data_IF_786257151713
#
_entry.id   IF_786257151713
#
_cell.length_a   1.000
_cell.length_b   1.000
_cell.length_c   1.000
_cell.angle_alpha   90.00
_cell.angle_beta   90.00
_cell.angle_gamma   90.00
#
_symmetry.space_group_name_H-M   'P 1'
#
loop_
_entity.id
_entity.type
_entity.pdbx_description
1 polymer ?
#
# COMPACT_ATOMS: atom_id res chain seq x y z
N UNK A 1 11.32 81.78 -37.76
CA UNK A 1 9.77 81.37 -36.79
C UNK A 1 9.55 79.95 -37.66
N UNK A 2 9.08 79.31 -36.84
CA UNK A 2 7.99 77.71 -36.88
C UNK A 2 9.13 76.51 -37.06
N UNK A 3 8.57 75.54 -36.87
CA UNK A 3 7.80 75.18 -36.05
C UNK A 3 8.63 73.64 -34.76
N UNK A 4 8.03 73.51 -33.94
CA UNK A 4 8.72 72.03 -32.94
C UNK A 4 7.49 71.09 -33.63
N UNK A 5 7.89 69.73 -33.99
CA UNK A 5 7.47 68.91 -33.83
C UNK A 5 7.94 68.11 -32.21
N UNK A 6 6.99 68.00 -31.48
CA UNK A 6 7.19 66.77 -30.13
C UNK A 6 6.57 65.47 -30.88
N UNK A 7 7.51 64.62 -30.99
CA UNK A 7 6.55 63.25 -31.47
C UNK A 7 6.77 62.64 -29.86
N UNK A 8 5.18 62.26 -30.24
CA UNK A 8 5.00 61.74 -28.39
C UNK A 8 4.87 60.20 -28.80
N UNK A 9 5.64 59.57 -28.37
CA UNK A 9 5.98 57.82 -28.65
C UNK A 9 5.00 57.25 -27.35
N UNK A 10 3.30 56.38 -27.91
CA UNK A 10 2.83 55.90 -26.93
C UNK A 10 3.61 54.32 -26.97
N UNK A 11 4.04 54.22 -25.48
CA UNK A 11 4.55 53.36 -25.54
C UNK A 11 3.25 51.82 -25.04
N UNK A 12 2.87 51.09 -25.38
CA UNK A 12 1.78 50.32 -25.73
C UNK A 12 3.03 49.20 -24.35
N UNK A 13 2.00 49.18 -23.03
CA UNK A 13 2.45 47.96 -22.09
C UNK A 13 1.28 47.26 -22.22
N UNK A 14 2.15 45.65 -22.89
CA UNK A 14 1.32 44.58 -22.60
C UNK A 14 1.63 43.46 -21.68
N UNK A 15 1.09 43.60 -20.46
CA UNK A 15 1.45 42.24 -19.64
C UNK A 15 1.08 40.91 -20.61
N UNK A 16 2.65 40.12 -20.53
CA UNK A 16 2.25 39.15 -21.13
C UNK A 16 2.38 37.70 -19.57
N UNK A 17 1.29 37.13 -19.44
CA UNK A 17 1.84 35.73 -18.61
C UNK A 17 2.06 34.92 -19.32
N UNK A 18 3.79 34.52 -19.01
CA UNK A 18 4.51 33.21 -19.15
C UNK A 18 4.32 32.19 -18.21
N UNK A 19 3.03 31.26 -18.84
CA UNK A 19 3.22 29.89 -18.09
C UNK A 19 3.96 29.15 -18.93
N UNK A 20 5.24 28.37 -18.40
CA UNK A 20 6.19 27.83 -19.36
C UNK A 20 6.08 26.24 -19.43
N UNK A 21 4.92 25.61 -20.12
CA UNK A 21 4.85 24.16 -20.77
C UNK A 21 6.10 24.14 -21.72
N UNK A 22 6.67 22.66 -21.14
CA UNK A 22 7.59 22.71 -22.35
C UNK A 22 7.26 21.64 -23.32
N UNK A 23 6.97 21.90 -24.56
CA UNK A 23 6.17 21.36 -25.43
C UNK A 23 4.79 21.48 -25.59
N UNK A 24 3.76 22.13 -24.96
CA UNK A 24 2.17 22.09 -24.51
C UNK A 24 2.11 23.68 -24.54
N UNK A 25 0.50 24.05 -25.20
CA UNK A 25 0.47 25.08 -24.78
C UNK A 25 -1.16 25.26 -23.42
N UNK A 26 -1.19 23.87 -23.07
CA UNK A 26 -2.20 23.56 -21.93
C UNK A 26 -1.97 22.77 -21.06
N UNK A 27 -0.59 23.77 -20.04
CA UNK A 27 0.35 22.85 -19.11
C UNK A 27 -1.19 22.62 -17.64
N UNK A 28 -1.31 21.52 -17.25
CA UNK A 28 -1.90 21.23 -16.35
C UNK A 28 -1.50 21.58 -14.80
N UNK A 29 -0.47 22.07 -15.16
CA UNK A 29 0.40 22.74 -13.57
C UNK A 29 1.50 23.84 -14.01
N UNK A 30 2.08 24.62 -13.18
CA UNK A 30 2.72 25.53 -13.18
C UNK A 30 4.51 24.78 -14.07
N UNK A 31 4.44 23.82 -14.12
CA UNK A 31 5.32 22.33 -14.91
C UNK A 31 4.84 21.37 -15.30
N UNK A 32 4.34 21.91 -16.98
CA UNK A 32 3.58 20.57 -17.19
C UNK A 32 4.65 20.01 -18.44
N UNK A 33 4.87 18.45 -18.19
CA UNK A 33 6.20 17.84 -19.05
C UNK A 33 5.74 16.75 -19.41
N UNK A 34 4.83 16.86 -20.91
CA UNK A 34 4.21 15.65 -22.04
C UNK A 34 5.21 15.02 -22.74
N UNK A 35 5.34 13.95 -22.69
CA UNK A 35 5.88 12.93 -23.58
C UNK A 35 5.31 11.69 -23.38
N UNK A 36 5.05 10.97 -24.53
CA UNK A 36 4.67 9.19 -24.75
C UNK A 36 5.91 8.93 -24.26
N UNK A 37 7.79 9.07 -24.70
CA UNK A 37 9.05 8.61 -25.19
C UNK A 37 10.26 8.84 -24.09
N UNK A 38 9.78 10.15 -23.23
CA UNK A 38 10.77 10.99 -22.49
C UNK A 38 10.48 10.98 -20.90
N UNK A 39 11.66 10.95 -20.09
CA UNK A 39 11.21 11.12 -18.87
C UNK A 39 12.27 12.54 -17.97
N UNK A 40 12.04 12.57 -17.13
CA UNK A 40 12.57 14.02 -16.01
C UNK A 40 13.47 12.82 -15.44
N UNK A 41 15.23 13.41 -15.71
CA UNK A 41 16.02 13.11 -14.73
C UNK A 41 16.66 14.03 -13.95
N UNK A 42 16.29 13.71 -12.90
CA UNK A 42 16.69 14.66 -11.39
C UNK A 42 18.50 14.47 -11.42
N UNK A 43 18.86 15.63 -11.00
CA UNK A 43 20.01 15.92 -10.59
C UNK A 43 20.62 14.69 -9.71
N UNK A 44 22.09 14.14 -10.40
CA UNK A 44 22.95 13.28 -9.53
C UNK A 44 23.76 13.59 -8.62
N UNK A 45 23.59 13.31 -7.22
CA UNK A 45 24.83 14.15 -6.45
C UNK A 45 25.17 12.76 -5.22
N UNK A 46 25.96 13.52 -4.37
CA UNK A 46 26.78 12.37 -3.93
C UNK A 46 26.82 13.21 -2.35
N UNK A 47 25.47 12.51 -1.10
CA UNK A 47 24.86 13.08 -0.07
C UNK A 47 25.98 12.97 0.58
N UNK A 48 26.16 13.44 1.65
CA UNK A 48 27.37 13.42 2.74
C UNK A 48 26.24 12.97 4.23
N UNK A 49 25.50 13.45 4.03
CA UNK A 49 24.63 12.75 5.55
C UNK A 49 23.07 13.06 5.18
N UNK A 50 21.77 12.50 5.85
CA UNK A 50 20.57 12.88 5.49
C UNK A 50 20.06 13.68 6.40
N UNK A 51 21.21 14.55 7.26
CA UNK A 51 20.78 15.66 8.05
C UNK A 51 21.39 17.14 7.47
N UNK A 52 21.96 17.20 6.44
CA UNK A 52 22.63 18.34 5.88
C UNK A 52 22.54 18.18 4.46
N UNK A 53 22.09 19.69 4.02
CA UNK A 53 21.45 19.87 2.39
C UNK A 53 22.88 19.48 1.48
N UNK A 54 24.05 20.49 2.26
CA UNK A 54 25.20 20.10 1.32
C UNK A 54 24.81 18.53 0.47
N UNK A 55 25.38 18.42 -0.65
CA UNK A 55 26.00 19.43 -1.50
C UNK A 55 24.72 20.40 -2.50
N UNK A 56 23.92 20.47 -2.22
CA UNK A 56 22.41 20.62 -2.60
C UNK A 56 22.24 22.19 -1.77
N UNK A 57 22.27 23.24 -2.96
CA UNK A 57 21.93 24.62 -2.65
C UNK A 57 21.07 25.09 -2.98
N UNK A 58 20.43 26.24 -2.58
CA UNK A 58 19.29 26.89 -3.02
C UNK A 58 19.86 28.21 -3.93
N UNK A 59 19.52 27.99 -5.00
CA UNK A 59 20.40 28.66 -6.83
C UNK A 59 19.70 30.20 -5.61
N UNK A 60 18.63 30.66 -5.45
CA UNK A 60 18.14 32.14 -5.10
C UNK A 60 18.61 32.94 -3.39
N UNK A 61 20.29 31.44 -2.72
CA UNK A 61 20.79 31.69 -1.57
C UNK A 61 20.25 31.63 -0.44
N UNK A 62 20.25 31.29 0.71
CA UNK A 62 19.64 31.00 1.94
C UNK A 62 19.17 29.95 2.48
N UNK A 63 18.06 29.04 3.15
CA UNK A 63 18.26 27.84 3.21
C UNK A 63 17.79 26.71 1.99
N UNK A 64 18.08 25.55 2.04
CA UNK A 64 17.11 24.49 0.99
C UNK A 64 15.98 24.30 0.92
N UNK A 65 15.30 24.37 -0.16
CA UNK A 65 14.09 24.38 0.10
C UNK A 65 12.87 23.10 -0.14
N UNK A 66 12.19 22.66 0.78
CA UNK A 66 11.43 22.08 0.84
C UNK A 66 10.81 20.97 -0.35
N UNK A 67 10.93 19.85 -0.37
CA UNK A 67 10.70 19.28 -1.93
C UNK A 67 11.53 19.46 -3.27
N UNK A 68 12.83 19.89 -2.66
CA UNK A 68 14.06 19.97 -3.60
C UNK A 68 14.60 18.14 -3.40
N UNK A 69 14.34 17.86 -5.10
CA UNK A 69 14.07 16.41 -5.41
C UNK A 69 15.78 15.99 -6.36
N UNK A 70 16.68 15.36 -5.42
CA UNK A 70 18.10 14.54 -6.51
C UNK A 70 17.48 13.07 -6.92
N UNK A 71 18.69 12.49 -7.45
CA UNK A 71 19.12 11.40 -7.12
C UNK A 71 20.27 11.67 -6.18
N UNK A 72 20.30 10.29 -5.53
CA UNK A 72 21.78 9.99 -4.99
C UNK A 72 22.52 8.82 -5.39
N UNK A 73 23.73 8.80 -5.75
CA UNK A 73 24.23 7.69 -6.34
C UNK A 73 24.87 6.88 -5.64
N UNK A 74 24.51 6.71 -4.02
CA UNK A 74 24.65 5.53 -3.18
C UNK A 74 26.50 5.56 -2.69
N UNK A 75 26.56 6.53 -2.51
CA UNK A 75 28.17 6.75 -1.69
C UNK A 75 28.16 7.06 -0.45
N UNK A 76 28.81 7.40 0.36
CA UNK A 76 28.87 7.82 1.74
C UNK A 76 28.10 6.93 2.64
N UNK A 77 28.31 5.35 2.42
CA UNK A 77 27.08 5.20 3.16
C UNK A 77 25.56 5.18 3.33
N UNK A 78 25.03 5.86 2.33
CA UNK A 78 23.70 6.05 1.92
C UNK A 78 23.84 5.18 0.79
N UNK A 79 22.14 5.09 0.64
CA UNK A 79 21.85 3.82 -0.47
C UNK A 79 21.46 4.84 -1.92
N UNK A 80 22.01 4.52 -2.45
CA UNK A 80 21.14 5.11 -4.24
C UNK A 80 19.59 5.29 -3.73
N UNK A 81 19.41 6.29 -4.88
CA UNK A 81 17.88 6.70 -5.31
C UNK A 81 17.07 7.96 -5.09
N UNK A 82 16.55 8.35 -5.18
CA UNK A 82 15.46 9.44 -5.30
C UNK A 82 15.52 9.89 -3.74
N UNK A 83 15.71 11.25 -3.25
CA UNK A 83 15.57 11.98 -2.37
C UNK A 83 14.82 13.22 -2.65
N UNK A 84 14.12 13.38 -1.53
CA UNK A 84 13.32 14.86 -1.46
C UNK A 84 14.07 15.43 -0.39
N UNK A 85 14.38 16.80 0.04
CA UNK A 85 14.65 17.77 1.27
C UNK A 85 13.15 18.32 1.80
N UNK A 86 13.48 17.80 2.92
CA UNK A 86 12.13 18.21 4.06
C UNK A 86 12.10 18.50 5.13
N UNK A 87 12.22 19.56 5.92
CA UNK A 87 12.36 19.93 7.40
C UNK A 87 14.27 19.60 7.77
N UNK A 88 14.56 20.06 7.35
CA UNK A 88 16.12 20.02 7.29
C UNK A 88 16.81 18.41 7.36
N UNK A 89 15.72 17.89 6.48
CA UNK A 89 16.90 16.37 6.39
C UNK A 89 16.39 15.60 5.31
N UNK A 90 17.21 14.94 4.31
CA UNK A 90 16.81 14.47 3.03
C UNK A 90 16.20 12.97 3.39
N UNK A 91 14.91 12.47 2.85
CA UNK A 91 13.76 11.80 2.74
C UNK A 91 13.93 11.01 1.57
N UNK A 92 14.63 9.91 1.95
CA UNK A 92 14.53 8.75 0.33
C UNK A 92 13.20 8.52 0.01
N UNK A 93 12.72 8.97 -1.34
CA UNK A 93 11.58 8.12 -1.83
C UNK A 93 11.77 6.73 -2.03
N UNK A 94 11.34 6.44 -0.80
CA UNK A 94 11.27 4.36 -0.61
C UNK A 94 10.44 3.99 -1.98
N UNK A 95 11.33 3.40 -2.86
CA UNK A 95 10.39 1.77 -2.77
C UNK A 95 10.43 1.02 -1.52
N UNK A 96 9.75 1.29 -0.70
CA UNK A 96 9.50 0.71 0.64
C UNK A 96 9.76 -1.10 0.15
N UNK A 97 10.63 -1.72 0.83
CA UNK A 97 10.64 -3.03 1.05
C UNK A 97 9.34 -3.51 1.00
N UNK A 98 8.49 -4.89 -0.01
CA UNK A 98 7.37 -5.07 0.78
C UNK A 98 7.30 -5.59 2.37
N UNK A 99 6.07 -4.81 3.10
CA UNK A 99 6.29 -5.04 4.65
C UNK A 99 5.51 -6.55 4.21
N UNK A 100 6.65 -7.49 4.98
CA UNK A 100 6.18 -8.91 5.04
C UNK A 100 4.92 -8.84 6.00
N UNK A 101 3.85 -9.83 5.71
CA UNK A 101 2.80 -10.39 6.62
C UNK A 101 1.28 -9.88 6.54
N UNK A 102 0.34 -9.64 7.08
CA UNK A 102 -1.15 -9.38 6.84
C UNK A 102 -1.29 -8.78 7.81
N UNK A 103 -1.97 -7.35 6.82
CA UNK A 103 -2.80 -6.28 7.97
C UNK A 103 -4.19 -7.23 8.45
N UNK A 104 -4.29 -6.81 9.88
CA UNK A 104 -5.17 -7.67 10.28
C UNK A 104 -6.17 -6.17 10.97
N UNK A 105 -7.36 -6.54 10.97
CA UNK A 105 -8.43 -5.96 11.68
C UNK A 105 -9.17 -6.84 12.69
N UNK A 106 -10.11 -6.76 13.65
CA UNK A 106 -10.81 -6.82 14.71
C UNK A 106 -12.14 -6.14 14.75
N UNK A 107 -12.96 -6.78 14.77
CA UNK A 107 -14.85 -5.70 14.80
C UNK A 107 -15.35 -6.57 15.65
N UNK A 108 -15.73 -5.89 16.79
CA UNK A 108 -16.73 -5.99 17.41
C UNK A 108 -18.38 -6.10 16.92
N UNK A 109 -18.97 -7.26 17.29
CA UNK A 109 -20.32 -7.61 16.75
C UNK A 109 -21.27 -7.70 17.13
N UNK A 110 -22.79 -7.07 16.97
CA UNK A 110 -24.04 -6.56 17.79
C UNK A 110 -24.83 -7.64 17.30
N UNK A 111 -24.93 -8.67 17.57
CA UNK A 111 -26.06 -9.74 16.88
C UNK A 111 -25.70 -11.29 16.51
N UNK A 112 -26.36 -12.08 16.60
CA UNK A 112 -26.52 -13.41 15.52
C UNK A 112 -25.65 -13.44 14.36
N UNK A 113 -24.45 -14.03 14.17
CA UNK A 113 -23.96 -13.86 12.81
C UNK A 113 -23.58 -12.56 12.03
N UNK A 114 -22.57 -12.04 12.57
CA UNK A 114 -22.09 -10.36 11.51
C UNK A 114 -23.04 -10.41 10.41
N UNK A 115 -23.62 -10.09 9.39
CA UNK A 115 -24.08 -9.79 8.77
C UNK A 115 -23.54 -9.76 7.03
N UNK A 116 -23.26 -10.00 6.48
CA UNK A 116 -22.12 -9.99 5.31
C UNK A 116 -22.41 -8.82 4.24
N UNK A 117 -23.55 -7.66 4.59
CA UNK A 117 -22.99 -6.56 3.45
C UNK A 117 -22.58 -5.55 3.52
N UNK A 118 -22.19 -5.75 5.14
CA UNK A 118 -20.78 -4.93 5.36
C UNK A 118 -20.23 -5.70 6.66
N UNK A 119 -19.16 -6.19 6.62
CA UNK A 119 -18.61 -5.87 8.45
C UNK A 119 -19.37 -4.68 8.69
N UNK A 120 -20.16 -4.86 10.03
CA UNK A 120 -19.84 -3.18 10.32
C UNK A 120 -18.51 -2.98 10.82
N UNK A 121 -17.93 -2.16 9.76
CA UNK A 121 -16.51 -1.72 10.03
C UNK A 121 -16.85 -0.34 10.97
N UNK A 122 -17.81 -0.15 11.47
CA UNK A 122 -17.97 1.23 11.91
C UNK A 122 -17.32 0.74 13.83
N UNK A 123 -17.54 -0.56 13.78
CA UNK A 123 -16.98 -0.52 15.29
C UNK A 123 -15.33 -1.40 15.47
N UNK A 124 -14.47 -1.11 14.50
CA UNK A 124 -13.06 -1.32 14.65
C UNK A 124 -12.35 -1.19 15.95
N UNK A 125 -12.27 -3.16 16.30
CA UNK A 125 -11.87 -2.47 17.66
C UNK A 125 -9.89 -2.62 17.89
N UNK A 126 -9.34 -2.90 16.50
CA UNK A 126 -8.15 -3.30 16.96
C UNK A 126 -7.17 -3.62 15.26
N UNK A 127 -6.56 -3.03 14.87
CA UNK A 127 -5.47 -2.98 13.75
C UNK A 127 -4.16 -3.31 13.78
N UNK A 128 -3.54 -3.86 12.99
CA UNK A 128 -2.37 -3.81 12.67
C UNK A 128 -1.70 -5.09 12.19
N UNK A 129 -0.23 -5.65 12.23
CA UNK A 129 0.30 -6.75 11.29
C UNK A 129 0.13 -7.93 11.95
N UNK A 130 0.03 -9.33 11.30
CA UNK A 130 0.09 -10.38 11.20
C UNK A 130 1.29 -11.48 10.93
N UNK A 131 2.12 -11.77 11.34
CA UNK A 131 3.31 -12.39 10.81
C UNK A 131 3.52 -13.84 11.43
N UNK A 132 2.59 -14.36 12.11
CA UNK A 132 2.28 -15.29 13.24
C UNK A 132 1.48 -16.56 11.79
N UNK A 133 1.41 -17.88 12.06
CA UNK A 133 0.86 -18.76 11.30
C UNK A 133 -0.73 -18.55 11.67
N UNK A 134 -1.79 -18.36 11.06
CA UNK A 134 -3.05 -18.59 10.74
C UNK A 134 -3.65 -19.34 11.81
N UNK A 135 -3.57 -19.19 12.94
CA UNK A 135 -4.40 -20.53 13.93
C UNK A 135 -4.78 -19.58 15.14
N UNK A 136 -5.58 -20.69 16.09
CA UNK A 136 -5.91 -20.18 17.30
C UNK A 136 -5.26 -19.26 18.49
N UNK A 137 -3.90 -19.72 18.45
CA UNK A 137 -2.86 -18.99 19.04
C UNK A 137 -3.09 -17.80 18.41
N UNK A 138 -2.78 -16.94 17.51
CA UNK A 138 -2.79 -16.20 16.83
C UNK A 138 -4.27 -15.21 17.34
N UNK A 139 -5.69 -15.80 16.80
CA UNK A 139 -6.74 -15.42 17.33
C UNK A 139 -6.56 -14.87 18.60
N UNK A 140 -6.49 -15.89 19.44
CA UNK A 140 -6.12 -15.26 20.73
C UNK A 140 -5.17 -14.44 21.31
N UNK A 141 -4.45 -13.90 20.47
CA UNK A 141 -3.70 -12.77 20.61
C UNK A 141 -4.39 -11.49 19.77
N UNK A 142 -4.91 -11.51 19.10
CA UNK A 142 -6.04 -10.42 18.32
C UNK A 142 -7.18 -9.92 19.34
N UNK A 143 -7.34 -11.03 19.85
CA UNK A 143 -8.81 -11.04 19.88
C UNK A 143 -9.59 -12.26 21.36
N UNK A 144 -9.90 -12.43 21.86
CA UNK A 144 -10.89 -12.96 23.24
C UNK A 144 -12.14 -12.63 22.97
N UNK A 145 -12.95 -13.78 23.56
CA UNK A 145 -14.58 -14.02 24.35
C UNK A 145 -15.62 -13.85 22.81
N UNK A 146 -16.48 -13.58 23.25
CA UNK A 146 -17.73 -13.45 22.01
C UNK A 146 -17.96 -12.50 21.45
N UNK A 147 -18.72 -12.33 20.14
CA UNK A 147 -19.01 -11.70 19.27
C UNK A 147 -18.08 -10.72 18.64
N UNK A 148 -16.88 -11.11 17.99
CA UNK A 148 -16.22 -11.08 17.48
C UNK A 148 -16.07 -11.20 15.57
N UNK A 149 -15.00 -10.58 14.95
CA UNK A 149 -14.87 -10.77 13.32
C UNK A 149 -13.29 -10.31 13.39
N UNK A 150 -12.51 -11.22 12.43
CA UNK A 150 -11.34 -10.71 12.18
C UNK A 150 -11.26 -11.22 10.76
N UNK A 151 -10.67 -10.25 10.11
CA UNK A 151 -10.34 -9.56 8.91
C UNK A 151 -8.76 -9.64 8.47
N UNK A 152 -7.97 -10.29 7.68
CA UNK A 152 -7.00 -10.44 7.43
C UNK A 152 -6.71 -10.63 6.28
N UNK A 153 -5.62 -9.77 5.50
CA UNK A 153 -5.47 -9.50 4.07
C UNK A 153 -3.92 -9.31 3.80
N UNK A 154 -3.30 -9.34 2.54
CA UNK A 154 -2.88 -8.76 1.79
C UNK A 154 -2.28 -9.46 0.63
N UNK A 155 -1.14 -9.32 0.04
CA UNK A 155 -0.89 -10.17 -1.31
C UNK A 155 -0.16 -10.92 -1.00
N UNK A 156 -0.42 -12.15 -1.69
CA UNK A 156 0.60 -13.46 -1.99
C UNK A 156 1.11 -13.14 -3.42
N UNK A 157 2.88 -13.71 -2.91
CA UNK A 157 3.54 -13.70 -4.63
C UNK A 157 3.37 -15.20 -4.88
N UNK A 158 2.48 -15.32 -6.30
CA UNK A 158 2.53 -16.88 -7.24
C UNK A 158 3.99 -16.92 -7.52
N UNK A 159 4.69 -17.68 -7.78
CA UNK A 159 6.19 -17.75 -8.03
C UNK A 159 6.08 -18.88 -9.18
N UNK A 160 4.87 -19.99 -9.89
CA UNK A 160 4.46 -20.80 -10.24
C UNK A 160 3.21 -20.61 -10.96
N UNK A 161 2.40 -20.37 -12.34
CA UNK A 161 1.38 -20.53 -12.32
C UNK A 161 0.49 -22.17 -12.16
N UNK A 162 -0.45 -21.92 -11.47
CA UNK A 162 -1.27 -23.49 -10.88
C UNK A 162 -2.01 -23.22 -10.01
N UNK A 163 -2.33 -24.38 -9.33
CA UNK A 163 -3.65 -24.48 -8.83
C UNK A 163 -3.45 -24.66 -6.88
N UNK A 164 -4.81 -23.48 -6.70
CA UNK A 164 -4.66 -23.47 -5.19
C UNK A 164 -5.84 -23.98 -4.76
N UNK A 165 -6.01 -24.34 -3.10
CA UNK A 165 -6.91 -24.86 -2.80
C UNK A 165 -6.90 -24.82 -1.06
N UNK A 166 -7.88 -23.98 -0.27
CA UNK A 166 -7.38 -23.42 1.16
C UNK A 166 -8.84 -24.40 1.85
N UNK A 167 -8.35 -24.59 3.03
CA UNK A 167 -9.12 -25.47 4.06
C UNK A 167 -9.03 -24.48 5.44
N UNK A 168 -10.55 -23.99 5.74
CA UNK A 168 -10.82 -23.82 7.04
C UNK A 168 -10.83 -25.03 8.15
N UNK A 169 -10.69 -24.51 9.38
CA UNK A 169 -11.32 -25.58 10.42
C UNK A 169 -11.58 -24.50 11.54
N UNK A 170 -12.26 -24.04 12.12
CA UNK A 170 -13.55 -22.81 12.53
C UNK A 170 -14.57 -23.06 13.57
N UNK A 171 -14.93 -22.61 14.70
CA UNK A 171 -16.14 -22.27 15.20
C UNK A 171 -15.91 -20.94 15.65
N UNK A 172 -16.73 -19.93 14.87
CA UNK A 172 -18.15 -20.68 14.45
C UNK A 172 -17.52 -20.59 13.13
N UNK A 173 -17.64 -19.42 12.56
CA UNK A 173 -17.42 -19.42 10.56
C UNK A 173 -16.47 -18.58 9.80
N UNK A 174 -16.36 -18.97 9.08
CA UNK A 174 -15.15 -18.42 7.86
C UNK A 174 -15.64 -17.83 6.51
N UNK A 175 -14.54 -17.09 5.63
CA UNK A 175 -14.46 -17.06 4.32
C UNK A 175 -13.26 -17.30 4.26
N UNK A 176 -13.10 -16.48 2.64
CA UNK A 176 -11.69 -16.76 2.06
C UNK A 176 -12.10 -15.63 0.99
N UNK A 177 -11.55 -14.93 0.06
CA UNK A 177 -11.37 -13.90 -0.82
C UNK A 177 -10.17 -14.23 -1.63
N UNK A 178 -9.96 -14.59 -2.66
CA UNK A 178 -8.91 -14.35 -4.05
C UNK A 178 -8.98 -13.50 -5.00
N UNK A 179 -8.49 -11.94 -5.36
CA UNK A 179 -8.70 -11.18 -6.43
C UNK A 179 -10.47 -10.94 -6.23
N UNK A 180 -10.82 -10.64 -4.91
CA UNK A 180 -12.23 -10.37 -4.54
C UNK A 180 -13.32 -11.55 -5.04
N UNK A 181 -12.71 -12.48 -5.52
CA UNK A 181 -13.78 -13.81 -5.84
C UNK A 181 -13.56 -14.43 -4.39
N UNK A 182 -14.69 -14.72 -4.11
CA UNK A 182 -15.48 -15.87 -2.90
C UNK A 182 -14.91 -17.39 -3.61
N UNK A 183 -14.20 -17.88 -2.09
CA UNK A 183 -13.71 -19.20 -2.59
C UNK A 183 -13.64 -20.07 -1.51
N UNK A 184 -14.22 -19.29 -0.35
CA UNK A 184 -14.68 -20.26 0.75
C UNK A 184 -15.72 -19.76 1.47
N UNK A 185 -16.95 -20.33 1.68
CA UNK A 185 -17.88 -19.48 2.42
C UNK A 185 -18.80 -20.53 3.35
N UNK A 186 -18.17 -20.58 4.37
CA UNK A 186 -18.77 -20.84 5.77
C UNK A 186 -19.05 -20.44 7.08
N UNK A 187 -19.99 -19.30 6.36
CA UNK A 187 -20.09 -18.24 7.75
C UNK A 187 -21.50 -18.75 8.42
N UNK A 188 -21.66 -19.82 9.21
CA UNK A 188 -22.94 -20.40 9.69
C UNK A 188 -22.07 -20.45 11.08
N UNK A 189 -23.20 -20.31 12.39
CA UNK A 189 -23.04 -20.45 13.63
C UNK A 189 -22.64 -22.33 13.57
N UNK A 190 -21.64 -22.20 14.23
CA UNK A 190 -21.23 -23.83 14.44
C UNK A 190 -20.14 -24.14 15.40
N UNK A 191 -20.08 -25.45 16.14
CA UNK A 191 -18.89 -25.71 16.82
C UNK A 191 -17.89 -26.28 15.54
N UNK A 192 -16.55 -25.92 16.20
CA UNK A 192 -15.10 -26.27 15.22
C UNK A 192 -15.39 -27.40 14.23
N UNK A 193 -15.37 -27.10 12.87
CA UNK A 193 -15.53 -27.87 11.43
C UNK A 193 -14.89 -27.34 10.45
N UNK A 194 -14.35 -28.56 9.84
CA UNK A 194 -13.77 -28.64 8.64
C UNK A 194 -14.20 -28.16 7.44
N UNK A 195 -13.47 -27.28 6.64
CA UNK A 195 -14.24 -26.87 4.75
C UNK A 195 -13.25 -26.64 4.84
N UNK A 196 -13.59 -26.87 3.34
CA UNK A 196 -12.78 -26.81 2.29
C UNK A 196 -13.51 -26.07 1.07
N UNK A 197 -12.36 -25.09 0.57
CA UNK A 197 -12.59 -24.08 -0.13
C UNK A 197 -12.45 -24.69 -1.79
N UNK A 198 -12.75 -24.06 -2.90
CA UNK A 198 -13.00 -24.11 -4.09
C UNK A 198 -11.68 -24.36 -4.77
N UNK A 199 -11.05 -24.94 -5.46
CA UNK A 199 -10.11 -24.75 -5.91
C UNK A 199 -9.95 -23.87 -7.38
N UNK A 200 -8.66 -22.63 -6.97
CA UNK A 200 -8.34 -21.77 -7.94
C UNK A 200 -6.93 -21.78 -8.55
N UNK A 201 -7.18 -21.38 -9.83
CA UNK A 201 -6.03 -21.52 -10.69
C UNK A 201 -5.50 -19.88 -10.91
N UNK A 202 -4.44 -19.82 -9.98
CA UNK A 202 -3.83 -18.67 -10.12
C UNK A 202 -2.43 -18.22 -11.03
N UNK A 203 -2.62 -17.25 -11.73
CA UNK A 203 -1.62 -16.66 -12.55
C UNK A 203 -0.04 -16.70 -11.90
N UNK A 204 1.32 -16.62 -12.26
CA UNK A 204 2.02 -15.78 -11.81
C UNK A 204 2.40 -14.26 -11.59
N UNK A 205 2.34 -13.90 -10.43
CA UNK A 205 2.25 -12.58 -9.66
C UNK A 205 1.60 -12.64 -8.59
N UNK A 206 1.14 -10.90 -8.18
CA UNK A 206 0.72 -11.23 -6.80
C UNK A 206 -0.59 -11.25 -6.96
N UNK A 207 -1.27 -12.12 -5.89
CA UNK A 207 -2.76 -12.06 -5.49
C UNK A 207 -3.13 -11.42 -4.20
N UNK A 208 -4.07 -10.91 -4.47
CA UNK A 208 -4.75 -10.37 -3.04
C UNK A 208 -5.76 -11.85 -2.43
N UNK A 209 -5.01 -11.82 -0.98
CA UNK A 209 -5.93 -12.80 -0.32
C UNK A 209 -6.55 -11.42 0.97
N UNK A 210 -7.79 -12.46 1.27
CA UNK A 210 -8.97 -11.88 2.91
C UNK A 210 -9.46 -13.06 2.84
N UNK A 211 -8.55 -12.82 4.37
CA UNK A 211 -9.32 -14.49 5.73
C UNK A 211 -10.10 -13.41 6.07
N UNK A 212 -11.69 -14.26 6.62
CA UNK A 212 -12.64 -13.75 7.35
C UNK A 212 -12.93 -14.75 8.14
N UNK A 213 -13.00 -14.64 9.81
CA UNK A 213 -13.19 -15.71 10.24
C UNK A 213 -14.48 -14.77 11.70
N UNK A 214 -15.59 -15.05 12.23
CA UNK A 214 -15.82 -14.82 13.46
C UNK A 214 -16.34 -15.47 14.57
N UNK A 215 -16.46 -14.86 15.79
CA UNK A 215 -17.13 -15.81 16.44
C UNK A 215 -18.24 -15.27 17.40
N UNK A 216 -19.63 -16.01 17.09
CA UNK A 216 -20.53 -15.38 18.07
C UNK A 216 -20.35 -15.89 19.71
N UNK A 217 -20.75 -16.87 19.96
CA UNK A 217 -20.94 -17.07 21.67
C UNK A 217 -20.53 -18.99 21.69
N UNK A 218 -19.89 -18.95 22.82
CA UNK A 218 -19.39 -20.14 22.90
C UNK A 218 -18.01 -20.39 23.38
N UNK A 219 -17.08 -21.75 22.31
CA UNK A 219 -15.56 -21.88 22.06
C UNK A 219 -14.92 -21.08 21.13
N UNK A 220 -14.47 -20.31 21.01
CA UNK A 220 -13.64 -20.14 19.39
C UNK A 220 -12.61 -21.32 18.99
N UNK A 221 -12.34 -21.36 17.98
CA UNK A 221 -11.36 -22.27 16.73
C UNK A 221 -11.18 -20.97 15.65
N UNK A 222 -9.65 -20.95 15.40
CA UNK A 222 -9.36 -20.51 14.41
C UNK A 222 -8.51 -21.25 13.71
N UNK A 223 -8.23 -21.58 12.32
CA UNK A 223 -7.32 -22.29 11.04
C UNK A 223 -7.40 -22.36 9.98
N UNK A 224 -6.63 -21.36 9.03
CA UNK A 224 -6.56 -21.35 7.73
C UNK A 224 -5.73 -22.31 6.98
N UNK A 225 -5.16 -23.21 6.15
CA UNK A 225 -4.55 -24.23 5.70
C UNK A 225 -4.31 -23.93 4.18
N UNK A 226 -3.30 -24.33 3.59
CA UNK A 226 -3.20 -24.68 2.14
C UNK A 226 -3.11 -26.12 2.21
N UNK A 227 -4.25 -27.05 1.84
CA UNK A 227 -4.49 -27.96 0.65
C UNK A 227 -3.41 -28.39 -0.46
N UNK A 228 -3.99 -27.38 -1.14
CA UNK A 228 -2.57 -26.91 -2.71
C UNK A 228 -2.30 -25.93 -2.44
N UNK A 229 -1.12 -25.77 -3.47
CA UNK A 229 -0.15 -24.67 -3.63
C UNK A 229 0.62 -24.72 -4.59
N UNK A 230 0.41 -23.95 -5.89
CA UNK A 230 1.66 -24.33 -6.30
C UNK A 230 2.87 -23.51 -6.37
N UNK A 231 3.18 -22.93 -5.03
CA UNK A 231 4.59 -22.77 -4.72
C UNK A 231 5.15 -23.64 -3.30
N UNK A 232 4.54 -24.85 -3.50
CA UNK A 232 4.82 -25.96 -2.54
C UNK A 232 4.47 -25.60 -0.95
N UNK A 233 3.57 -24.82 -0.68
CA UNK A 233 3.78 -24.72 0.50
C UNK A 233 2.44 -25.36 1.20
N UNK A 234 2.35 -26.29 2.27
CA UNK A 234 1.25 -27.09 2.95
C UNK A 234 0.91 -26.67 4.16
N UNK A 235 0.10 -27.06 4.63
CA UNK A 235 -0.59 -26.72 6.51
C UNK A 235 -1.11 -25.75 6.88
N UNK A 236 -0.65 -25.24 7.58
CA UNK A 236 -0.86 -24.25 8.27
C UNK A 236 -0.22 -22.40 7.56
N UNK A 237 -1.68 -21.78 6.94
CA UNK A 237 -0.77 -20.47 6.24
C UNK A 237 0.06 -19.53 7.29
N UNK A 238 1.16 -19.29 6.79
CA UNK A 238 1.77 -18.40 7.15
C UNK A 238 1.53 -16.75 6.57
N UNK A 239 1.02 -15.78 7.94
CA UNK A 239 1.46 -14.44 7.46
C UNK A 239 2.39 -14.11 6.73
N UNK A 240 3.47 -14.54 6.96
CA UNK A 240 4.91 -13.85 7.03
C UNK A 240 5.15 -14.64 5.32
N UNK A 241 4.35 -15.08 4.55
CA UNK A 241 4.59 -15.72 3.36
C UNK A 241 3.69 -14.57 2.41
N UNK A 242 2.87 -13.39 3.11
CA UNK A 242 2.01 -12.28 2.28
C UNK A 242 3.27 -11.00 2.39
N UNK A 243 2.44 -10.09 1.88
CA UNK A 243 3.04 -8.51 1.52
C UNK A 243 1.64 -7.71 1.85
N UNK A 244 1.64 -6.64 2.80
CA UNK A 244 0.78 -5.43 3.02
C UNK A 244 0.49 -4.39 1.12
N UNK A 245 2.05 -4.32 0.96
CA UNK A 245 2.01 -3.57 -0.10
C UNK A 245 3.30 -4.43 -1.21
N UNK A 246 2.53 -3.95 -2.47
CA UNK A 246 3.91 -4.94 -3.56
C UNK A 246 4.04 -3.23 -4.34
#
# INVERSE_FOLDING_TARGET
MKNFFILIFLFYLSMSFAQVGIETTTPNGILDVNSSTSGIVAPTVALTSLNVASPVVNPQGGALKNNTLVYHNGTNGIDSGYYYWETNKWIKLMNSAPTTGLQYFVFSGTGVSPGNNKPDLSNLTASGLCTSLLNDSTQNALVTGDNFTVKLTGYYYVSTTGDFKLQSYTDDGARVYVDDVLILNRWIDQGATVFDGVTVKLAKGYHKFEFWYYENTGTDQMEFRWLTNANGHTGVINASDFFISY
#
